data_IF_524755223084
#
_entry.id   IF_524755223084
#
_cell.length_a   1.000
_cell.length_b   1.000
_cell.length_c   1.000
_cell.angle_alpha   90.00
_cell.angle_beta   90.00
_cell.angle_gamma   90.00
#
_symmetry.space_group_name_H-M   'P 1'
#
loop_
_entity.id
_entity.type
_entity.pdbx_description
1 polymer ?
#
# COMPACT_ATOMS: atom_id res chain seq x y z
N UNK A 1 0.82 19.87 -8.33
CA UNK A 1 0.54 18.84 -8.68
C UNK A 1 1.95 18.18 -7.83
N UNK A 2 2.26 17.01 -6.98
CA UNK A 2 3.31 16.80 -6.48
C UNK A 2 3.93 15.61 -7.29
N UNK A 3 5.23 15.69 -7.26
CA UNK A 3 6.07 14.70 -8.36
C UNK A 3 6.67 13.06 -7.42
N UNK A 4 6.35 12.24 -8.16
CA UNK A 4 6.59 10.71 -7.49
C UNK A 4 8.36 10.71 -7.47
N UNK A 5 9.57 10.42 -6.73
CA UNK A 5 10.69 10.04 -6.93
C UNK A 5 10.98 8.96 -6.08
N UNK A 6 11.26 8.16 -7.00
CA UNK A 6 12.04 6.76 -6.63
C UNK A 6 13.37 6.85 -6.43
N UNK A 7 14.16 6.73 -5.03
CA UNK A 7 15.26 6.36 -4.72
C UNK A 7 15.24 5.39 -3.80
N UNK A 8 16.88 4.92 -3.12
CA UNK A 8 17.31 3.84 -2.66
C UNK A 8 16.95 4.56 -1.33
N UNK A 9 16.39 2.85 -0.12
CA UNK A 9 16.40 3.68 1.17
C UNK A 9 17.98 3.73 1.98
N UNK A 10 17.78 4.30 3.37
CA UNK A 10 18.72 4.14 3.77
C UNK A 10 19.06 2.84 4.41
N UNK A 11 20.55 1.85 4.81
CA UNK A 11 20.39 0.23 5.18
C UNK A 11 19.63 0.54 6.63
N UNK A 12 19.92 1.36 7.86
CA UNK A 12 18.84 1.91 8.43
C UNK A 12 17.87 1.59 8.25
N UNK A 13 16.63 2.45 7.80
CA UNK A 13 15.30 2.34 7.23
C UNK A 13 14.82 1.24 6.32
N UNK A 14 15.79 0.21 5.47
CA UNK A 14 15.31 -0.97 5.12
C UNK A 14 15.64 -2.00 6.32
N UNK A 15 16.23 -2.00 7.19
CA UNK A 15 16.50 -2.73 7.91
C UNK A 15 16.08 -2.88 9.36
N UNK A 16 15.05 -1.59 9.57
CA UNK A 16 13.91 -1.84 10.82
C UNK A 16 13.05 -2.15 10.19
N UNK A 17 12.13 -1.87 8.65
CA UNK A 17 11.55 -2.18 8.10
C UNK A 17 11.50 -3.78 8.36
N UNK A 18 12.40 -4.10 7.52
CA UNK A 18 12.40 -5.48 7.10
C UNK A 18 12.64 -6.50 8.45
N UNK A 19 13.04 -5.87 9.79
CA UNK A 19 13.35 -6.69 10.90
C UNK A 19 11.54 -6.71 11.81
N UNK A 20 11.08 -5.44 11.50
CA UNK A 20 9.38 -5.41 11.86
C UNK A 20 8.13 -6.37 11.14
N UNK A 21 9.03 -7.20 10.43
CA UNK A 21 8.14 -8.17 8.93
C UNK A 21 8.27 -9.52 9.30
N UNK A 22 10.12 -9.51 10.09
CA UNK A 22 10.52 -10.91 10.38
C UNK A 22 9.51 -11.63 11.68
N UNK A 23 9.41 -10.70 12.39
CA UNK A 23 8.22 -11.03 14.25
C UNK A 23 7.03 -11.78 13.39
N UNK A 24 6.54 -13.06 13.91
CA UNK A 24 5.65 -13.26 14.17
C UNK A 24 4.57 -12.63 14.51
N UNK A 25 4.00 -12.22 13.65
CA UNK A 25 2.09 -11.60 14.72
C UNK A 25 1.79 -11.96 14.70
N UNK A 26 1.02 -12.27 16.19
CA UNK A 26 -0.61 -12.92 16.61
C UNK A 26 -1.60 -12.67 15.80
N UNK A 27 -1.38 -11.31 15.02
CA UNK A 27 -2.48 -10.84 14.01
C UNK A 27 -2.88 -11.98 12.53
N UNK A 28 -3.77 -11.98 12.01
CA UNK A 28 -3.68 -12.69 10.73
C UNK A 28 -3.13 -12.44 9.62
N UNK A 29 -2.31 -10.81 10.07
CA UNK A 29 -1.10 -10.46 8.78
C UNK A 29 0.25 -10.80 9.50
N UNK A 30 0.34 -11.86 9.66
CA UNK A 30 1.72 -12.06 9.68
C UNK A 30 2.06 -12.22 8.05
N UNK A 31 3.31 -11.64 7.93
CA UNK A 31 4.49 -11.66 6.82
C UNK A 31 5.73 -12.09 6.54
N UNK A 32 6.24 -12.92 8.07
CA UNK A 32 7.30 -13.77 8.43
C UNK A 32 7.91 -14.35 7.06
N UNK A 33 6.95 -15.22 6.45
CA UNK A 33 6.82 -16.09 5.70
C UNK A 33 6.73 -15.05 4.48
N UNK A 34 6.38 -14.57 3.75
CA UNK A 34 6.92 -13.54 2.60
C UNK A 34 8.08 -13.14 2.71
N UNK A 35 8.49 -12.79 3.57
CA UNK A 35 10.03 -12.20 3.71
C UNK A 35 10.89 -13.05 3.36
N UNK A 36 10.76 -14.72 4.43
CA UNK A 36 11.72 -15.54 4.12
C UNK A 36 11.62 -16.68 2.92
N UNK A 37 10.62 -16.43 1.99
CA UNK A 37 10.61 -16.99 0.38
C UNK A 37 11.38 -16.38 0.11
N UNK A 38 11.21 -15.02 -0.10
CA UNK A 38 12.07 -13.88 -1.08
C UNK A 38 13.83 -13.62 -0.54
N UNK A 39 14.03 -13.86 0.58
CA UNK A 39 15.13 -14.07 1.86
C UNK A 39 15.32 -15.32 2.00
N UNK A 40 15.67 -16.15 1.83
CA UNK A 40 15.69 -17.74 2.28
C UNK A 40 17.28 -17.57 3.23
N UNK A 41 18.38 -17.17 2.86
CA UNK A 41 19.17 -16.68 3.70
C UNK A 41 18.91 -16.14 4.88
N UNK A 42 18.08 -15.61 5.05
CA UNK A 42 18.09 -14.34 5.88
C UNK A 42 17.41 -15.42 7.16
N UNK A 43 16.05 -16.12 6.59
CA UNK A 43 15.26 -16.97 7.01
C UNK A 43 16.25 -18.14 7.82
N UNK A 44 17.38 -18.69 7.20
CA UNK A 44 18.19 -19.76 8.02
C UNK A 44 18.98 -18.77 8.96
N UNK A 45 19.67 -17.29 8.90
CA UNK A 45 19.82 -16.68 10.04
C UNK A 45 19.27 -16.39 11.00
N UNK A 46 18.18 -15.99 10.80
CA UNK A 46 17.21 -15.80 11.91
C UNK A 46 16.58 -17.13 12.75
N UNK A 47 16.39 -18.70 12.18
CA UNK A 47 15.73 -19.10 12.52
C UNK A 47 15.89 -19.77 14.10
N UNK A 48 17.37 -19.66 14.33
CA UNK A 48 17.50 -20.14 16.04
C UNK A 48 17.67 -18.80 17.30
N UNK A 49 17.32 -17.63 16.63
CA UNK A 49 17.45 -16.28 17.03
C UNK A 49 16.31 -15.73 17.87
N UNK A 50 16.69 -14.80 18.82
CA UNK A 50 15.71 -14.16 19.77
C UNK A 50 14.99 -13.40 18.83
N UNK A 51 13.88 -12.87 18.90
CA UNK A 51 13.11 -11.56 18.26
C UNK A 51 13.83 -10.76 18.55
N UNK A 52 13.82 -10.17 19.52
CA UNK A 52 14.96 -8.54 20.47
C UNK A 52 16.07 -8.54 19.67
N UNK A 53 16.93 -10.02 19.14
CA UNK A 53 18.50 -9.62 18.38
C UNK A 53 17.98 -9.34 17.14
N UNK A 54 16.70 -9.95 16.26
CA UNK A 54 16.60 -9.81 14.65
C UNK A 54 17.15 -8.45 14.43
N UNK A 55 17.14 -7.13 14.68
CA UNK A 55 17.62 -6.46 13.94
C UNK A 55 19.32 -6.19 13.77
N UNK A 56 20.12 -6.74 14.88
CA UNK A 56 21.11 -6.90 14.60
C UNK A 56 21.93 -7.84 12.97
N UNK A 57 20.97 -8.85 13.00
CA UNK A 57 21.23 -9.76 12.31
C UNK A 57 20.41 -9.06 10.60
N UNK A 58 19.31 -8.97 10.69
CA UNK A 58 18.97 -8.08 9.40
C UNK A 58 20.13 -7.13 8.87
N UNK A 59 20.06 -6.32 9.99
CA UNK A 59 21.02 -4.99 9.12
C UNK A 59 22.10 -5.70 8.71
N UNK A 60 23.07 -6.56 9.37
CA UNK A 60 24.23 -6.96 8.55
C UNK A 60 23.60 -7.48 7.35
N UNK A 61 22.52 -8.37 7.23
CA UNK A 61 22.64 -9.05 6.48
C UNK A 61 21.97 -8.02 4.85
N UNK A 62 21.01 -7.09 5.25
CA UNK A 62 20.30 -5.81 4.15
C UNK A 62 22.04 -5.08 3.46
N UNK A 63 22.35 -4.93 4.92
CA UNK A 63 23.94 -4.21 4.22
C UNK A 63 24.90 -4.94 3.11
N UNK A 64 25.27 -6.22 3.44
CA UNK A 64 25.40 -6.80 2.52
C UNK A 64 24.91 -7.22 1.28
N UNK A 65 23.64 -7.52 1.06
CA UNK A 65 22.96 -7.80 0.02
C UNK A 65 22.72 -6.23 -1.01
N UNK A 66 22.35 -5.40 0.02
CA UNK A 66 22.30 -3.99 -1.05
C UNK A 66 23.88 -3.64 -1.39
N UNK A 67 24.96 -3.89 -0.52
CA UNK A 67 26.20 -3.40 -1.25
C UNK A 67 26.49 -4.77 -2.17
N UNK A 68 26.01 -6.02 -2.40
CA UNK A 68 26.58 -6.72 -3.76
C UNK A 68 25.88 -6.58 -4.78
N UNK A 69 23.91 -5.89 -4.69
CA UNK A 69 23.36 -5.16 -5.70
C UNK A 69 23.44 -4.13 -5.94
N UNK A 70 24.12 -2.81 -5.51
CA UNK A 70 24.36 -1.51 -6.03
C UNK A 70 23.81 -1.26 -6.98
N UNK A 71 24.97 -1.38 -7.83
CA UNK A 71 24.72 -1.32 -9.48
C UNK A 71 22.91 -1.69 -9.95
N UNK A 72 22.67 -2.67 -9.64
CA UNK A 72 21.57 -3.46 -9.77
C UNK A 72 20.75 -2.39 -9.34
N UNK A 73 20.45 -2.42 -8.03
CA UNK A 73 19.05 -1.65 -7.86
C UNK A 73 19.02 0.12 -8.11
N UNK A 74 20.78 0.86 -8.08
CA UNK A 74 21.02 2.23 -9.04
C UNK A 74 20.31 2.03 -10.21
N UNK A 75 20.47 1.32 -10.87
CA UNK A 75 19.85 1.06 -12.28
C UNK A 75 18.15 0.74 -12.32
N UNK A 76 17.74 0.17 -11.08
CA UNK A 76 16.36 0.14 -11.06
C UNK A 76 15.59 1.36 -10.90
N UNK A 77 16.18 2.19 -10.17
CA UNK A 77 15.61 3.54 -9.14
C UNK A 77 15.55 4.45 -10.55
N UNK A 78 16.12 4.39 -11.68
CA UNK A 78 16.45 5.28 -12.86
C UNK A 78 14.94 4.78 -13.72
N UNK A 79 15.35 3.61 -14.23
CA UNK A 79 14.08 2.98 -14.63
C UNK A 79 13.21 3.07 -14.38
N UNK A 80 12.76 2.86 -13.22
CA UNK A 80 11.23 3.41 -12.80
C UNK A 80 10.83 4.63 -12.53
N UNK A 81 11.70 5.68 -12.22
CA UNK A 81 11.51 6.86 -12.56
C UNK A 81 11.62 7.19 -14.06
N UNK A 82 12.05 6.71 -14.73
CA UNK A 82 11.41 7.08 -16.22
C UNK A 82 10.25 6.48 -16.76
N UNK A 83 9.84 5.39 -16.27
CA UNK A 83 8.34 4.39 -16.63
C UNK A 83 7.19 5.03 -15.92
N UNK A 84 7.73 5.69 -14.19
CA UNK A 84 6.79 6.62 -13.77
C UNK A 84 6.17 7.79 -14.14
N UNK A 85 7.71 8.64 -14.60
CA UNK A 85 7.50 9.83 -15.62
C UNK A 85 6.52 9.99 -16.45
N UNK A 86 6.17 8.75 -16.94
CA UNK A 86 5.59 8.92 -18.36
C UNK A 86 3.96 8.91 -17.88
N UNK A 87 3.49 8.11 -16.49
CA UNK A 87 1.84 8.81 -16.04
C UNK A 87 1.70 9.41 -15.01
N UNK A 88 2.93 10.09 -14.13
CA UNK A 88 2.90 11.06 -13.29
C UNK A 88 1.66 11.98 -12.88
N UNK A 89 1.53 12.71 -13.57
CA UNK A 89 0.78 13.70 -13.63
C UNK A 89 -0.53 13.42 -13.72
N UNK A 90 -0.79 12.58 -15.23
CA UNK A 90 -2.21 12.12 -15.20
C UNK A 90 -2.51 11.50 -14.25
N UNK A 91 -2.04 10.54 -13.60
CA UNK A 91 -2.27 9.66 -12.68
C UNK A 91 -2.63 10.59 -11.15
N UNK A 92 -1.64 11.60 -10.77
CA UNK A 92 -1.75 12.42 -9.48
C UNK A 92 -3.47 13.12 -9.77
N UNK A 93 -3.62 13.85 -11.30
CA UNK A 93 -4.65 14.47 -11.35
C UNK A 93 -5.80 13.88 -11.34
N UNK A 94 -5.92 12.45 -11.90
CA UNK A 94 -7.04 11.93 -11.94
C UNK A 94 -7.34 10.82 -10.68
N UNK A 95 -6.55 10.85 -9.88
CA UNK A 95 -6.72 10.65 -8.09
C UNK A 95 -7.21 11.98 -7.59
N UNK A 96 -6.84 12.99 -7.88
CA UNK A 96 -7.23 14.10 -6.92
C UNK A 96 -8.78 14.43 -7.33
N UNK A 97 -9.15 14.64 -8.69
CA UNK A 97 -10.50 14.61 -9.59
C UNK A 97 -10.98 13.36 -9.09
N UNK A 98 -10.99 12.31 -8.53
CA UNK A 98 -11.58 10.62 -8.33
C UNK A 98 -12.30 11.44 -6.59
N UNK A 99 -10.82 11.62 -6.02
CA UNK A 99 -11.17 11.53 -4.33
C UNK A 99 -11.98 13.02 -3.97
N UNK A 100 -11.80 14.19 -4.88
CA UNK A 100 -12.71 15.24 -4.62
C UNK A 100 -11.85 15.80 -3.53
N UNK A 101 -10.12 16.03 -3.51
CA UNK A 101 -9.78 16.93 -2.50
C UNK A 101 -7.90 16.96 -3.62
N UNK A 102 -7.17 18.12 -3.17
CA UNK A 102 -6.30 18.33 -3.31
C UNK A 102 -4.86 17.49 -2.60
N UNK A 103 -3.91 17.27 -3.50
CA UNK A 103 -2.11 17.04 -3.04
C UNK A 103 -2.16 18.33 -1.79
N UNK A 104 -1.63 18.05 -0.17
CA UNK A 104 -1.15 19.15 0.54
C UNK A 104 -0.32 20.54 -0.28
N UNK A 105 -0.42 21.43 0.23
CA UNK A 105 0.73 22.70 -1.06
C UNK A 105 1.57 22.67 -0.64
N UNK A 106 2.61 22.06 0.33
CA UNK A 106 3.93 22.12 0.85
C UNK A 106 4.08 20.33 0.81
N UNK A 107 3.78 19.63 0.49
CA UNK A 107 4.10 18.11 -0.06
C UNK A 107 4.43 18.35 -1.63
N UNK A 108 5.34 18.76 -2.08
CA UNK A 108 5.97 18.44 -3.54
C UNK A 108 6.53 17.39 -3.89
N UNK A 109 6.78 16.60 -3.23
CA UNK A 109 7.35 15.10 -3.31
C UNK A 109 7.01 14.34 -2.53
N UNK A 110 6.59 13.29 -3.35
CA UNK A 110 6.22 11.63 -2.70
C UNK A 110 7.42 10.56 -3.04
N UNK A 111 7.77 10.09 -2.15
CA UNK A 111 8.90 9.59 -2.22
C UNK A 111 8.17 7.87 -2.14
N UNK A 112 9.12 7.40 -3.56
CA UNK A 112 8.75 5.85 -3.56
C UNK A 112 10.55 5.08 -3.64
N UNK A 113 10.85 3.96 -2.34
CA UNK A 113 11.66 3.70 -1.78
C UNK A 113 11.56 2.02 -2.24
N UNK A 114 12.97 2.35 -3.59
CA UNK A 114 13.47 0.60 -4.16
C UNK A 114 13.78 -0.41 -3.32
N UNK A 115 13.04 -0.77 -2.87
CA UNK A 115 13.42 -1.97 -1.34
C UNK A 115 12.94 -2.93 -1.67
N UNK A 116 14.06 -3.69 -0.59
CA UNK A 116 14.61 -4.72 -0.95
C UNK A 116 13.47 -5.96 0.15
N UNK A 117 12.77 -5.06 1.09
CA UNK A 117 11.82 -5.78 1.60
C UNK A 117 10.01 -6.37 0.66
N UNK A 118 10.49 -7.41 1.31
CA UNK A 118 9.14 -8.06 -0.51
C UNK A 118 7.78 -7.90 0.37
N UNK A 119 7.45 -6.24 0.97
CA UNK A 119 6.59 -5.99 1.21
C UNK A 119 6.45 -4.53 1.80
N UNK A 120 5.34 -3.82 1.01
CA UNK A 120 5.51 -2.57 0.60
C UNK A 120 4.50 -1.26 1.35
N UNK A 121 4.71 -1.47 2.29
CA UNK A 121 4.16 -0.10 3.62
C UNK A 121 3.97 1.30 2.68
N UNK A 122 3.47 1.92 2.85
CA UNK A 122 2.95 3.41 3.13
C UNK A 122 2.92 4.13 4.48
N UNK A 123 3.60 5.12 4.31
CA UNK A 123 4.24 6.31 5.90
C UNK A 123 3.02 7.89 5.19
N UNK A 124 2.07 7.75 5.93
CA UNK A 124 1.24 9.01 5.64
C UNK A 124 1.55 10.19 5.75
N UNK A 125 2.73 10.45 6.98
CA UNK A 125 3.33 11.53 7.82
C UNK A 125 4.63 12.21 6.70
N UNK A 126 5.45 10.93 6.17
CA UNK A 126 6.45 11.24 5.36
C UNK A 126 5.76 11.69 3.69
N UNK A 127 4.79 11.28 3.26
CA UNK A 127 4.28 10.91 1.75
C UNK A 127 5.50 9.91 1.30
N UNK A 128 5.43 8.67 1.81
CA UNK A 128 6.69 8.18 1.20
C UNK A 128 5.72 6.36 1.23
N UNK A 129 6.53 5.22 0.38
CA UNK A 129 6.07 4.39 0.66
C UNK A 129 7.52 3.21 -0.02
N UNK A 130 6.96 1.83 -0.12
CA UNK A 130 8.56 1.23 -0.60
C UNK A 130 7.61 0.34 -1.95
N UNK A 131 8.32 0.00 -2.68
CA UNK A 131 8.34 -0.76 -3.88
C UNK A 131 9.25 -1.86 -3.96
N UNK A 132 8.87 -2.83 -4.87
CA UNK A 132 9.90 -4.45 -5.00
C UNK A 132 10.81 -4.17 -5.80
N UNK A 133 12.11 -4.41 -5.56
CA UNK A 133 13.22 -3.91 -6.09
C UNK A 133 13.55 -4.84 -7.55
N UNK A 134 12.48 -5.91 -8.21
CA UNK A 134 12.49 -6.99 -8.77
C UNK A 134 12.25 -6.40 -10.29
N UNK A 135 11.26 -6.10 -10.98
CA UNK A 135 11.08 -5.50 -12.18
C UNK A 135 9.62 -4.33 -12.02
N UNK A 136 10.24 -3.28 -13.54
CA UNK A 136 9.19 -2.60 -13.96
C UNK A 136 7.64 -3.00 -13.65
N UNK A 137 7.50 -4.12 -14.09
CA UNK A 137 6.09 -4.20 -14.35
C UNK A 137 5.24 -4.88 -13.05
N UNK A 138 6.06 -4.97 -11.83
CA UNK A 138 5.48 -5.00 -10.74
C UNK A 138 5.53 -3.26 -9.81
N UNK A 139 6.25 -2.70 -10.80
CA UNK A 139 6.18 -1.27 -9.93
C UNK A 139 5.21 -0.56 -10.32
N UNK A 140 4.49 -0.16 -11.13
CA UNK A 140 3.16 0.64 -11.28
C UNK A 140 2.51 0.50 -10.63
N UNK A 141 1.62 -1.07 -10.46
CA UNK A 141 1.02 -1.10 -9.88
C UNK A 141 0.77 -0.67 -8.19
N UNK A 142 1.73 -1.17 -7.98
CA UNK A 142 2.24 -1.21 -6.33
C UNK A 142 2.14 0.33 -5.97
N UNK A 143 2.83 1.40 -6.93
CA UNK A 143 3.09 2.56 -7.08
C UNK A 143 1.56 3.77 -6.65
N UNK A 144 0.83 3.15 -7.74
CA UNK A 144 -0.67 3.78 -7.81
C UNK A 144 -1.36 2.76 -6.40
N UNK A 145 -1.18 1.67 -6.16
CA UNK A 145 -2.13 1.71 -4.83
C UNK A 145 -1.36 2.09 -3.38
N UNK A 146 -0.33 2.29 -3.32
CA UNK A 146 0.44 2.76 -2.39
C UNK A 146 -0.07 4.45 -2.21
N UNK A 147 -0.38 5.03 -3.35
CA UNK A 147 -0.33 6.45 -3.77
C UNK A 147 -2.16 6.43 -3.17
N UNK A 148 -3.09 6.06 -3.83
CA UNK A 148 -4.69 5.76 -3.57
C UNK A 148 -4.96 6.15 -2.06
N UNK A 149 -3.72 5.43 -1.08
CA UNK A 149 -4.03 5.61 0.14
C UNK A 149 -3.93 6.97 0.76
N UNK A 150 -2.90 7.74 0.35
CA UNK A 150 -2.64 8.99 0.81
C UNK A 150 -3.88 10.31 0.03
N UNK A 151 -4.10 10.28 -0.78
CA UNK A 151 -5.56 10.88 -0.83
C UNK A 151 -6.88 10.32 -0.19
N UNK A 152 -6.59 8.69 -0.12
CA UNK A 152 -7.73 7.92 0.66
C UNK A 152 -7.86 8.43 1.53
N UNK A 153 -7.13 8.88 2.54
CA UNK A 153 -6.92 8.99 3.74
C UNK A 153 -6.89 10.77 4.44
N UNK A 154 -6.35 11.50 3.01
CA UNK A 154 -7.09 12.61 3.46
C UNK A 154 -8.21 12.98 3.47
N UNK A 155 -9.12 12.73 2.05
CA UNK A 155 -9.67 12.80 2.29
C UNK A 155 -11.32 12.54 3.35
N UNK A 156 -10.47 11.34 3.54
CA UNK A 156 -11.29 10.36 5.38
C UNK A 156 -11.23 11.52 6.23
N UNK A 157 -10.23 12.40 6.50
CA UNK A 157 -9.92 13.07 7.55
C UNK A 157 -10.55 14.70 7.58
N UNK A 158 -10.74 14.51 6.04
CA UNK A 158 -12.08 15.65 5.94
C UNK A 158 -13.87 15.44 6.26
N UNK A 159 -14.25 13.99 6.07
CA UNK A 159 -15.59 13.94 5.89
C UNK A 159 -15.70 12.99 7.94
N UNK A 160 -14.29 12.67 8.27
CA UNK A 160 -14.40 12.01 9.74
C UNK A 160 -13.49 13.01 10.59
N UNK A 161 -13.12 14.39 11.19
CA UNK A 161 -12.32 14.65 11.42
C UNK A 161 -11.90 14.62 12.78
N UNK A 162 -13.04 13.84 13.22
CA UNK A 162 -12.38 13.21 14.84
C UNK A 162 -12.00 11.83 14.95
N UNK A 163 -11.07 11.20 13.22
CA UNK A 163 -10.51 10.37 13.40
C UNK A 163 -9.24 10.77 14.24
N UNK A 164 -8.57 9.16 15.10
CA UNK A 164 -7.44 9.25 15.64
C UNK A 164 -6.42 9.33 14.16
N UNK A 165 -5.21 9.45 14.17
CA UNK A 165 -4.01 9.69 13.56
C UNK A 165 -3.64 7.81 13.55
N UNK A 166 -3.75 7.31 14.95
CA UNK A 166 -3.47 5.55 14.87
C UNK A 166 -4.76 4.53 14.05
N UNK A 167 -5.81 5.04 14.23
CA UNK A 167 -6.66 4.62 13.51
C UNK A 167 -6.97 4.38 12.15
N UNK A 168 -6.15 5.00 11.28
CA UNK A 168 -5.38 5.05 10.11
C UNK A 168 -4.95 3.89 9.34
N UNK A 169 -4.10 3.54 10.30
CA UNK A 169 -2.91 2.18 10.47
C UNK A 169 -3.12 0.67 11.11
N UNK A 170 -2.71 -0.25 10.69
CA UNK A 170 -3.52 -1.79 10.87
C UNK A 170 -3.35 -1.51 12.28
N UNK A 171 -3.92 -2.29 13.10
CA UNK A 171 -5.43 -3.43 12.39
C UNK A 171 -6.36 -2.98 12.82
N UNK A 172 -6.37 -1.55 12.80
CA UNK A 172 -7.72 -0.87 12.54
C UNK A 172 -8.74 -0.92 11.23
N UNK A 173 -9.84 -1.01 11.58
CA UNK A 173 -10.84 -1.31 10.79
C UNK A 173 -10.87 -0.02 9.59
N UNK A 174 -10.30 1.13 9.72
CA UNK A 174 -10.34 2.35 8.85
C UNK A 174 -9.32 1.83 7.64
N UNK A 175 -8.17 1.60 8.47
CA UNK A 175 -7.31 0.76 7.99
C UNK A 175 -7.29 -0.46 6.50
N UNK A 176 -8.38 -1.10 7.53
CA UNK A 176 -8.40 -2.61 6.63
C UNK A 176 -9.16 -2.24 5.45
N UNK A 177 -10.67 -0.81 5.28
CA UNK A 177 -11.17 -0.87 4.49
C UNK A 177 -10.87 -0.03 3.29
N UNK A 178 -9.35 0.34 3.72
CA UNK A 178 -8.86 1.36 2.38
C UNK A 178 -7.77 0.00 1.59
N UNK A 179 -7.05 -0.87 2.44
CA UNK A 179 -6.79 -2.14 1.85
C UNK A 179 -7.94 -2.69 1.07
N UNK A 180 -9.18 -2.48 1.61
CA UNK A 180 -10.56 -3.54 0.67
C UNK A 180 -10.69 -2.52 -0.65
N UNK A 181 -10.67 -0.91 -0.41
CA UNK A 181 -11.35 -0.52 -1.61
C UNK A 181 -10.29 0.32 -2.66
N UNK A 182 -8.89 0.07 -1.98
CA UNK A 182 -7.91 0.78 -3.03
C UNK A 182 -8.15 -0.22 -3.99
N UNK A 183 -8.05 -1.51 -4.31
CA UNK A 183 -7.96 -2.41 -5.63
C UNK A 183 -9.24 -2.13 -6.38
N UNK A 184 -10.43 -1.94 -5.60
CA UNK A 184 -11.81 -1.87 -6.03
C UNK A 184 -11.92 -0.11 -6.81
N UNK A 185 -11.52 0.98 -6.48
CA UNK A 185 -11.45 1.99 -7.17
C UNK A 185 -10.05 2.15 -8.12
N UNK A 186 -9.01 1.28 -8.13
CA UNK A 186 -8.37 1.08 -9.44
C UNK A 186 -8.64 0.37 -10.38
N UNK A 187 -9.60 -0.64 -9.71
CA UNK A 187 -10.30 -1.70 -11.01
C UNK A 187 -11.55 -1.06 -11.55
N UNK A 188 -12.18 -0.30 -11.27
CA UNK A 188 -13.49 0.12 -11.91
C UNK A 188 -13.64 1.89 -11.99
N UNK A 189 -12.79 2.53 -11.36
CA UNK A 189 -13.02 3.82 -12.09
C UNK A 189 -11.85 3.98 -13.42
N UNK A 190 -13.07 4.58 -14.61
CA UNK A 190 -12.61 4.19 -15.96
C UNK A 190 -11.43 4.82 -16.46
N UNK A 191 -11.10 6.00 -15.85
CA UNK A 191 -9.74 7.14 -15.98
C UNK A 191 -8.30 6.41 -15.25
N UNK A 192 -8.48 5.93 -14.39
CA UNK A 192 -7.64 5.12 -13.62
C UNK A 192 -7.15 3.72 -14.49
N UNK A 193 -8.13 3.90 -14.63
CA UNK A 193 -7.80 1.95 -15.78
C UNK A 193 -7.65 2.47 -17.18
N UNK A 194 -7.66 3.00 -17.76
CA UNK A 194 -6.85 3.87 -18.79
C UNK A 194 -5.12 3.78 -18.45
N UNK A 195 -4.54 4.02 -17.43
CA UNK A 195 -3.65 4.21 -17.05
C UNK A 195 -3.21 3.06 -17.17
N UNK A 196 -3.71 2.11 -15.76
CA UNK A 196 -3.33 1.04 -15.13
C UNK A 196 -3.27 -0.38 -16.38
N UNK A 197 -3.92 -0.28 -17.56
CA UNK A 197 -4.43 -0.68 -18.38
C UNK A 197 -4.54 -2.92 -18.04
N UNK A 198 -4.54 -3.00 -16.74
CA UNK A 198 -5.22 -4.25 -16.03
C UNK A 198 -5.81 -4.32 -14.95
N UNK A 199 -6.23 -5.72 -14.66
CA UNK A 199 -6.86 -5.61 -13.05
C UNK A 199 -5.90 -5.67 -11.96
N UNK A 200 -6.05 -4.69 -11.01
CA UNK A 200 -5.00 -4.72 -9.67
C UNK A 200 -5.72 -6.16 -9.24
N UNK A 201 -4.91 -6.00 -8.14
CA UNK A 201 -5.31 -7.78 -7.51
C UNK A 201 -5.51 -7.12 -5.82
N UNK A 202 -6.17 -8.41 -5.55
CA UNK A 202 -6.88 -8.16 -4.37
C UNK A 202 -6.05 -9.06 -3.21
N UNK A 203 -5.99 -8.14 -1.77
CA UNK A 203 -5.45 -10.06 -1.02
C UNK A 203 -6.16 -10.87 -1.13
N UNK A 204 -5.59 -11.80 -0.80
CA UNK A 204 -6.52 -13.19 -1.01
C UNK A 204 -6.99 -13.62 0.56
N UNK A 205 -6.66 -13.01 1.38
CA UNK A 205 -7.58 -12.78 2.93
C UNK A 205 -8.96 -12.31 2.32
N UNK A 206 -8.97 -11.18 1.83
CA UNK A 206 -10.08 -10.24 1.66
C UNK A 206 -11.04 -11.09 0.51
N UNK A 207 -10.54 -12.03 -0.12
CA UNK A 207 -10.96 -12.95 -1.09
C UNK A 207 -11.92 -13.86 -0.78
N UNK A 208 -11.33 -14.95 0.46
CA UNK A 208 -12.22 -15.92 1.12
C UNK A 208 -13.03 -15.42 1.83
N UNK A 209 -13.15 -14.45 2.54
CA UNK A 209 -14.30 -13.75 3.59
C UNK A 209 -15.26 -13.60 2.69
N UNK A 210 -16.92 -14.14 3.18
CA UNK A 210 -18.02 -13.41 2.20
C UNK A 210 -18.67 -12.57 3.76
N UNK A 211 -19.65 -11.85 2.78
CA UNK A 211 -21.01 -11.23 3.80
C UNK A 211 -22.27 -11.85 2.45
N UNK A 212 -22.81 -12.09 3.65
CA UNK A 212 -24.44 -12.84 2.65
C UNK A 212 -23.53 -13.94 1.89
N UNK A 213 -24.43 -13.68 0.61
CA UNK A 213 -23.94 -14.60 -0.54
C UNK A 213 -22.99 -14.59 -1.21
N UNK A 214 -22.26 -13.52 -1.28
CA UNK A 214 -21.28 -12.53 -2.07
C UNK A 214 -20.00 -12.65 -1.33
N UNK A 215 -18.36 -12.84 -2.02
CA UNK A 215 -17.08 -12.32 -1.34
C UNK A 215 -17.32 -10.94 -0.87
N UNK A 216 -16.66 -11.00 0.67
CA UNK A 216 -16.36 -9.00 0.83
C UNK A 216 -15.75 -8.04 -0.57
N UNK A 217 -15.31 -8.49 -1.19
CA UNK A 217 -14.93 -7.66 -2.57
C UNK A 217 -15.78 -7.36 -3.63
N UNK A 218 -16.91 -8.13 -3.50
CA UNK A 218 -17.76 -8.22 -4.81
C UNK A 218 -19.27 -7.46 -3.78
N UNK A 219 -19.22 -7.43 -2.47
CA UNK A 219 -20.54 -7.03 -1.88
C UNK A 219 -19.93 -5.04 -2.38
N UNK A 220 -18.27 -4.89 -1.54
CA UNK A 220 -17.66 -3.33 -2.07
C UNK A 220 -17.97 -3.11 -2.98
N UNK A 221 -17.27 -3.73 -4.01
CA UNK A 221 -17.19 -3.30 -5.39
C UNK A 221 -18.73 -2.90 -6.32
N UNK A 222 -19.89 -3.64 -5.30
CA UNK A 222 -20.86 -3.41 -5.81
C UNK A 222 -21.35 -2.12 -5.19
N UNK A 223 -21.23 -1.42 -3.99
CA UNK A 223 -20.94 -0.72 -3.53
C UNK A 223 -20.55 0.60 -4.29
N UNK A 224 -19.08 0.44 -4.52
CA UNK A 224 -18.39 1.56 -5.71
C UNK A 224 -19.23 1.52 -6.89
N UNK A 225 -19.49 0.54 -7.24
CA UNK A 225 -20.22 0.89 -8.84
C UNK A 225 -21.41 1.72 -8.55
N UNK A 226 -22.52 1.60 -7.71
CA UNK A 226 -23.33 2.13 -7.52
C UNK A 226 -22.98 3.60 -7.56
N UNK A 227 -22.13 4.14 -6.41
CA UNK A 227 -21.39 5.19 -6.57
C UNK A 227 -21.37 5.95 -7.95
N UNK A 228 -20.44 5.13 -8.94
CA UNK A 228 -20.37 5.48 -9.50
C UNK A 228 -21.08 5.77 -11.12
N UNK A 229 -21.89 5.10 -10.79
CA UNK A 229 -23.44 4.83 -11.97
C UNK A 229 -24.13 6.63 -11.49
N UNK A 230 -24.45 6.61 -10.34
CA UNK A 230 -25.12 7.55 -9.93
C UNK A 230 -24.41 8.97 -9.36
N UNK A 231 -23.07 9.17 -10.17
CA UNK A 231 -22.48 10.37 -10.01
C UNK A 231 -22.21 11.36 -8.29
N UNK A 232 -22.35 10.15 -7.18
CA UNK A 232 -22.88 11.20 -6.22
C UNK A 232 -21.13 11.63 -5.93
N UNK A 233 -20.70 12.37 -4.93
CA UNK A 233 -19.61 13.23 -4.22
C UNK A 233 -18.88 11.92 -3.80
N UNK A 234 -17.79 11.63 -3.41
CA UNK A 234 -16.85 10.78 -3.11
C UNK A 234 -16.78 10.73 -1.26
N UNK A 235 -17.50 11.50 -0.59
CA UNK A 235 -18.05 11.73 0.24
C UNK A 235 -18.82 10.66 0.85
N UNK A 236 -19.78 10.65 0.00
CA UNK A 236 -21.27 10.11 -0.21
C UNK A 236 -20.81 8.50 -0.09
N UNK A 237 -19.52 8.16 -0.99
CA UNK A 237 -19.54 6.79 -0.80
C UNK A 237 -18.34 6.27 0.24
N UNK A 238 -17.62 7.18 0.65
CA UNK A 238 -17.02 6.95 2.10
C UNK A 238 -17.86 6.87 3.44
N UNK A 239 -18.98 7.97 3.39
CA UNK A 239 -20.10 7.76 4.57
C UNK A 239 -20.79 6.22 4.08
N UNK A 240 -21.11 5.62 3.23
CA UNK A 240 -21.92 5.25 2.89
C UNK A 240 -20.40 3.12 3.20
N UNK A 241 -19.62 3.30 2.22
CA UNK A 241 -18.78 2.06 2.59
C UNK A 241 -18.14 2.38 4.32
N UNK A 242 -17.85 3.19 4.93
CA UNK A 242 -17.44 2.88 6.21
C UNK A 242 -18.96 2.78 7.06
N UNK A 243 -20.50 3.13 6.66
CA UNK A 243 -21.51 2.60 7.69
C UNK A 243 -21.54 1.05 7.50
N UNK A 244 -21.52 0.60 6.21
CA UNK A 244 -21.27 -0.94 5.51
C UNK A 244 -20.00 -1.44 6.31
N UNK A 245 -18.85 -1.03 6.31
CA UNK A 245 -17.80 -1.63 7.43
C UNK A 245 -17.91 -1.91 8.96
N UNK A 246 -19.03 -1.04 9.14
CA UNK A 246 -19.02 -0.80 11.07
C UNK A 246 -19.91 -2.16 10.93
N UNK A 247 -21.15 -2.28 9.91
CA UNK A 247 -22.33 -3.20 10.17
C UNK A 247 -21.52 -4.27 10.16
N UNK A 248 -20.24 -4.84 9.04
CA UNK A 248 -19.10 -6.00 8.79
C UNK A 248 -18.31 -6.18 9.78
N UNK A 249 -17.63 -5.43 10.80
CA UNK A 249 -16.75 -4.86 12.01
C UNK A 249 -15.81 -5.86 11.94
N UNK A 250 -17.03 -7.23 13.20
CA UNK A 250 -16.36 -8.62 13.33
C UNK A 250 -15.65 -9.39 12.11
N UNK A 251 -16.45 -9.40 11.58
CA UNK A 251 -16.18 -10.25 9.98
C UNK A 251 -14.66 -9.12 9.49
N UNK A 252 -14.86 -7.99 9.19
CA UNK A 252 -13.24 -7.35 8.22
C UNK A 252 -11.74 -7.37 9.68
N UNK A 253 -12.53 -7.56 11.23
CA UNK A 253 -11.45 -7.10 12.00
C UNK A 253 -10.36 -8.15 12.26
N UNK A 254 -11.21 -9.74 12.29
CA UNK A 254 -10.53 -10.72 11.97
C UNK A 254 -10.08 -11.54 10.67
N UNK A 255 -9.87 -10.72 9.67
CA UNK A 255 -8.26 -10.96 8.77
C UNK A 255 -7.40 -10.78 9.29
#
# INVERSE_FOLDING_TARGET
>A
MPKVKFKLPTIKREAEIMTSFCKLRKTGWDKSRTVYKNHPELGKILKDKKSDDYYKYVHKYSSNFIKKNKKKLEKLVKEYQIQWDKINDEYLKTLSEHFETDYPADRKIITAYVSIVPIFPRFLDSWSFNVSSKNPDFMIPIAMHEIVHFLYFKKWMEVFPKTKRKELENPHLIWRLSELLAPIILNHNKDIQKILKYKHWHYSVFQKVKIGKKTMIKHFEGLYKKHLKNGEPFEEFLKTSWAEAKKHRKIIENI
#
